data_IF_062198622234
#
_entry.id   IF_062198622234
#
_cell.length_a   1.000
_cell.length_b   1.000
_cell.length_c   1.000
_cell.angle_alpha   90.00
_cell.angle_beta   90.00
_cell.angle_gamma   90.00
#
_symmetry.space_group_name_H-M   'P 1'
#
loop_
_entity.id
_entity.type
_entity.pdbx_description
1 polymer ?
#
# COMPACT_ATOMS: atom_id res chain seq x y z
N UNK A 1 18.56 -6.29 33.86
CA UNK A 1 17.95 -5.55 32.26
C UNK A 1 17.13 -7.00 31.57
N UNK A 2 15.91 -6.84 31.95
CA UNK A 2 14.91 -8.29 31.28
C UNK A 2 14.78 -7.69 29.73
N UNK A 3 15.34 -8.15 28.64
CA UNK A 3 14.93 -8.30 27.05
C UNK A 3 13.67 -8.93 27.01
N UNK A 4 12.87 -7.90 27.51
CA UNK A 4 11.35 -8.37 26.64
C UNK A 4 11.44 -8.74 25.29
N UNK A 5 11.39 -10.11 24.77
CA UNK A 5 11.34 -10.74 23.48
C UNK A 5 9.94 -10.32 23.42
N UNK A 6 9.85 -9.23 22.24
CA UNK A 6 8.41 -8.94 21.28
C UNK A 6 7.89 -9.89 20.40
N UNK A 7 7.20 -10.82 21.06
CA UNK A 7 6.57 -12.26 19.75
C UNK A 7 6.47 -10.96 19.01
N UNK A 8 6.59 -11.21 17.54
CA UNK A 8 6.10 -10.66 16.41
C UNK A 8 4.91 -10.98 16.18
N UNK A 9 3.89 -9.73 16.32
CA UNK A 9 2.61 -10.05 16.53
C UNK A 9 1.88 -10.55 15.21
N UNK A 10 0.84 -11.88 15.31
CA UNK A 10 0.73 -12.55 14.69
C UNK A 10 0.10 -12.30 13.99
N UNK A 11 0.08 -12.86 12.54
CA UNK A 11 0.00 -12.44 10.93
C UNK A 11 -1.60 -11.82 11.26
N UNK A 12 -1.22 -10.39 11.00
CA UNK A 12 -2.84 -9.64 11.47
C UNK A 12 -3.83 -10.15 10.34
N UNK A 13 -4.88 -10.89 11.21
CA UNK A 13 -5.82 -11.46 9.77
C UNK A 13 -6.91 -10.63 8.95
N UNK A 14 -6.47 -9.91 8.25
CA UNK A 14 -6.55 -8.72 6.66
C UNK A 14 -5.04 -8.41 6.32
N UNK A 15 -4.98 -8.47 4.91
CA UNK A 15 -4.35 -7.51 4.21
C UNK A 15 -4.98 -6.15 4.28
N UNK A 16 -4.01 -5.36 4.93
CA UNK A 16 -4.55 -3.50 4.75
C UNK A 16 -2.92 -3.46 3.66
N UNK A 17 -3.57 -3.19 2.60
CA UNK A 17 -2.63 -2.32 1.50
C UNK A 17 -2.71 -0.80 1.46
N UNK A 18 -1.77 -0.24 1.57
CA UNK A 18 -1.51 1.59 1.27
C UNK A 18 -1.14 1.53 -0.42
N UNK A 19 -1.98 2.40 -1.10
CA UNK A 19 -1.58 2.67 -2.16
C UNK A 19 -1.57 3.80 -2.12
N UNK A 20 -0.31 4.52 -3.41
CA UNK A 20 0.00 6.03 -3.05
C UNK A 20 -0.32 5.74 -4.76
N UNK A 21 -1.42 6.84 -5.26
CA UNK A 21 -1.35 7.22 -6.69
C UNK A 21 -0.76 9.01 -6.84
N UNK A 22 0.05 8.76 -7.87
CA UNK A 22 0.59 10.20 -8.11
C UNK A 22 -0.01 10.92 -9.45
N UNK A 23 -0.89 12.10 -9.02
CA UNK A 23 -1.54 12.74 -9.85
C UNK A 23 -0.82 14.14 -10.47
N UNK A 24 -0.70 13.95 -11.79
CA UNK A 24 0.03 15.24 -12.34
C UNK A 24 -0.58 16.59 -11.92
N UNK A 25 0.06 17.89 -12.18
CA UNK A 25 -0.06 18.92 -11.62
C UNK A 25 -0.99 19.83 -12.05
N UNK A 26 -2.01 20.21 -11.81
CA UNK A 26 -3.04 20.71 -13.00
C UNK A 26 -2.68 22.03 -13.78
N UNK A 27 -1.59 22.36 -13.08
CA UNK A 27 -0.99 23.53 -14.04
C UNK A 27 0.52 24.13 -13.62
N UNK A 28 1.34 24.22 -14.75
CA UNK A 28 2.71 24.68 -14.62
C UNK A 28 2.79 26.01 -13.77
N UNK A 29 4.15 25.15 -12.92
CA UNK A 29 4.34 25.71 -11.96
C UNK A 29 4.10 25.08 -10.81
N UNK A 30 3.03 23.58 -10.90
CA UNK A 30 2.45 23.23 -9.39
C UNK A 30 3.46 21.65 -9.17
N UNK A 31 3.43 21.59 -8.17
CA UNK A 31 4.06 20.27 -7.94
C UNK A 31 3.10 19.19 -7.94
N UNK A 32 3.60 17.76 -8.48
CA UNK A 32 2.72 16.32 -8.51
C UNK A 32 1.66 16.19 -6.99
N UNK A 33 0.74 15.44 -6.78
CA UNK A 33 0.08 15.66 -5.85
C UNK A 33 0.36 14.44 -5.49
N UNK A 34 -0.27 13.62 -4.59
CA UNK A 34 -0.24 12.00 -4.27
C UNK A 34 -1.79 11.80 -3.22
N UNK A 35 -2.58 11.22 -3.91
CA UNK A 35 -3.78 10.17 -3.27
C UNK A 35 -3.22 9.20 -2.70
N UNK A 36 -3.86 9.06 -1.04
CA UNK A 36 -3.37 7.95 -0.39
C UNK A 36 -4.65 6.82 -0.29
N UNK A 37 -4.49 5.99 -0.43
CA UNK A 37 -5.84 5.52 0.22
C UNK A 37 -4.99 3.31 0.75
N UNK A 38 -6.06 3.19 2.05
CA UNK A 38 -5.81 2.19 2.41
C UNK A 38 -6.86 1.17 2.10
N UNK A 39 -6.64 0.24 1.79
CA UNK A 39 -7.46 -1.33 0.85
C UNK A 39 -7.41 -2.15 2.23
N UNK A 40 -8.52 -2.11 2.66
CA UNK A 40 -8.64 -3.10 4.35
C UNK A 40 -8.94 -4.30 3.96
N UNK A 41 -9.56 -4.54 2.23
CA UNK A 41 -10.02 -6.20 2.25
C UNK A 41 -9.43 -6.43 0.56
N UNK A 42 -9.34 -7.80 0.43
CA UNK A 42 -8.76 -8.21 -0.52
C UNK A 42 -7.45 -9.09 -0.46
N UNK A 43 -6.66 -9.50 -1.55
CA UNK A 43 -5.47 -10.01 -1.78
C UNK A 43 -4.96 -9.21 -2.62
N UNK A 44 -3.34 -9.15 -2.34
CA UNK A 44 -2.18 -8.49 -3.27
C UNK A 44 -2.75 -8.64 -5.22
N UNK A 45 -3.03 -9.40 -5.60
CA UNK A 45 -4.08 -9.52 -6.75
C UNK A 45 -4.35 -8.37 -6.84
N UNK A 46 -5.71 -8.48 -6.31
CA UNK A 46 -6.81 -7.64 -6.23
C UNK A 46 -6.54 -5.86 -5.86
N UNK A 47 -5.55 -5.72 -5.13
CA UNK A 47 -5.02 -4.42 -4.83
C UNK A 47 -4.22 -3.98 -6.00
N UNK A 48 -3.13 -4.36 -6.40
CA UNK A 48 -2.35 -4.09 -7.82
C UNK A 48 -3.49 -3.97 -8.56
N UNK A 49 -4.65 -4.73 -9.10
CA UNK A 49 -5.43 -4.53 -10.20
C UNK A 49 -6.45 -3.05 -10.27
N UNK A 50 -6.87 -2.78 -9.00
CA UNK A 50 -7.65 -1.76 -8.30
C UNK A 50 -6.72 -0.18 -8.70
N UNK A 51 -5.15 -0.62 -8.04
CA UNK A 51 -4.47 0.33 -8.18
C UNK A 51 -4.05 0.83 -9.71
N UNK A 52 -3.99 -0.44 -10.48
CA UNK A 52 -3.82 -0.15 -11.92
C UNK A 52 -4.71 0.81 -12.51
N UNK A 53 -5.97 0.10 -11.84
CA UNK A 53 -7.06 0.74 -12.57
C UNK A 53 -7.63 2.29 -12.25
N UNK A 54 -6.64 2.88 -11.21
CA UNK A 54 -7.68 3.78 -10.31
C UNK A 54 -6.44 4.85 -10.68
N UNK A 55 -5.04 4.51 -11.38
CA UNK A 55 -4.03 4.66 -11.51
C UNK A 55 -3.59 5.97 -13.15
N UNK A 56 -5.42 5.37 -13.66
CA UNK A 56 -5.24 5.83 -15.29
C UNK A 56 -4.10 6.39 -15.56
N UNK A 57 -3.01 5.14 -15.70
CA UNK A 57 -1.63 5.17 -16.29
C UNK A 57 -0.91 6.36 -15.79
N UNK A 58 -0.82 6.79 -14.10
CA UNK A 58 -0.17 7.53 -14.17
C UNK A 58 0.86 6.40 -13.16
N UNK A 59 1.70 6.84 -12.90
CA UNK A 59 3.04 6.41 -12.03
C UNK A 59 1.96 5.97 -10.33
N UNK A 60 2.13 4.98 -9.66
CA UNK A 60 1.87 4.77 -8.26
C UNK A 60 2.63 3.51 -7.50
N UNK A 61 2.37 3.48 -6.27
CA UNK A 61 3.25 2.75 -5.02
C UNK A 61 2.16 2.04 -4.30
N UNK A 62 2.70 0.81 -4.25
CA UNK A 62 1.69 -0.63 -3.29
C UNK A 62 2.48 -0.85 -2.08
N UNK A 63 1.97 -0.17 -0.91
CA UNK A 63 2.82 -0.95 0.28
C UNK A 63 2.09 -2.14 1.24
N UNK A 64 2.76 -2.83 1.46
CA UNK A 64 2.37 -4.01 2.03
C UNK A 64 2.67 -3.92 3.84
N UNK A 65 2.03 -4.53 4.44
CA UNK A 65 2.43 -4.09 5.77
C UNK A 65 3.52 -5.21 5.86
N UNK A 66 4.29 -4.93 6.64
CA UNK A 66 5.71 -5.78 7.29
C UNK A 66 4.50 -7.38 8.23
N UNK A 67 4.97 -8.11 7.75
CA UNK A 67 3.99 -9.68 8.54
C UNK A 67 2.67 -9.95 7.84
N UNK A 68 2.16 -9.17 6.46
CA UNK A 68 1.13 -9.88 6.16
C UNK A 68 1.76 -11.38 5.32
N UNK A 69 0.65 -11.91 5.16
CA UNK A 69 1.17 -13.55 4.01
C UNK A 69 1.49 -12.34 2.58
N UNK A 70 0.80 -11.59 2.18
CA UNK A 70 1.60 -10.86 1.02
C UNK A 70 2.93 -10.35 0.92
N UNK A 71 3.43 -10.01 2.02
CA UNK A 71 4.82 -9.51 2.01
C UNK A 71 6.03 -10.71 1.30
N UNK A 72 5.53 -11.79 1.99
CA UNK A 72 6.60 -12.95 2.11
C UNK A 72 6.12 -13.58 0.13
N UNK A 73 5.18 -12.78 -0.77
CA UNK A 73 4.98 -12.70 -2.15
C UNK A 73 5.41 -11.46 -2.89
N UNK A 74 5.91 -10.43 -2.69
CA UNK A 74 6.88 -9.62 -3.35
C UNK A 74 8.06 -9.86 -3.35
#
# INVERSE_FOLDING_TARGET
MQEKLVQPVAIQEGAIFRVRLWVPPSADGFAWQVDDWELTNGDLDQALRWADEHAQGNPYELFVRAGSLDFCRL
#
